data_IF_838909794649
#
_entry.id   IF_838909794649
#
_cell.length_a   1.000
_cell.length_b   1.000
_cell.length_c   1.000
_cell.angle_alpha   90.00
_cell.angle_beta   90.00
_cell.angle_gamma   90.00
#
_symmetry.space_group_name_H-M   'P 1'
#
loop_
_entity.id
_entity.type
_entity.pdbx_description
1 polymer ?
#
# COMPACT_ATOMS: atom_id res chain seq x y z
N UNK A 1 6.11 5.48 20.86
CA UNK A 1 5.18 6.71 21.87
C UNK A 1 5.41 5.46 23.20
N UNK A 2 6.21 4.03 23.50
CA UNK A 2 6.18 3.20 24.75
C UNK A 2 4.85 2.25 25.15
N UNK A 3 3.75 2.45 24.13
CA UNK A 3 2.66 1.73 24.14
C UNK A 3 3.27 -0.03 24.13
N UNK A 4 2.89 -0.65 24.81
CA UNK A 4 2.98 -2.53 24.50
C UNK A 4 1.90 -2.66 24.04
N UNK A 5 1.99 -3.29 23.01
CA UNK A 5 1.40 -4.03 22.06
C UNK A 5 1.04 -5.17 21.85
N UNK A 6 0.77 -6.14 23.10
CA UNK A 6 0.39 -7.13 23.77
C UNK A 6 0.66 -8.49 22.94
N UNK A 7 0.15 -9.44 22.30
CA UNK A 7 1.17 -10.08 21.30
C UNK A 7 1.30 -10.02 19.98
N UNK A 8 1.19 -9.03 19.90
CA UNK A 8 1.17 -8.32 18.46
C UNK A 8 2.71 -8.25 17.75
N UNK A 9 3.07 -8.77 16.28
CA UNK A 9 4.24 -8.47 15.96
C UNK A 9 4.83 -6.99 16.09
N UNK A 10 6.06 -7.13 16.67
CA UNK A 10 6.89 -5.60 16.29
C UNK A 10 8.17 -5.59 16.34
N UNK A 11 8.51 -4.83 15.35
CA UNK A 11 9.65 -4.60 14.57
C UNK A 11 10.95 -4.25 15.49
N UNK A 12 10.96 -4.36 16.38
CA UNK A 12 12.20 -3.74 17.53
C UNK A 12 12.92 -3.01 16.88
N UNK A 13 13.78 -3.75 15.86
CA UNK A 13 14.75 -3.16 15.23
C UNK A 13 14.82 -1.81 14.80
N UNK A 14 13.13 -1.49 14.41
CA UNK A 14 12.70 -0.01 13.72
C UNK A 14 12.35 0.54 14.77
N UNK A 15 12.50 0.71 16.36
CA UNK A 15 11.70 1.73 16.78
C UNK A 15 12.65 3.14 16.65
N UNK A 16 13.64 2.96 16.60
CA UNK A 16 14.58 4.30 16.45
C UNK A 16 14.56 5.24 15.37
N UNK A 17 13.93 4.25 14.33
CA UNK A 17 13.93 4.82 12.62
C UNK A 17 12.45 5.49 12.92
N UNK A 18 11.60 4.41 13.26
CA UNK A 18 10.00 5.22 13.82
C UNK A 18 9.67 6.26 15.18
N UNK A 19 10.72 6.49 15.55
CA UNK A 19 11.12 8.05 16.45
C UNK A 19 11.50 9.03 15.74
N UNK A 20 12.68 9.05 14.71
CA UNK A 20 13.18 9.70 13.45
C UNK A 20 12.22 10.40 12.76
N UNK A 21 11.47 9.05 12.08
CA UNK A 21 10.67 9.92 11.34
C UNK A 21 9.27 10.25 11.80
N UNK A 22 8.83 10.37 13.37
CA UNK A 22 7.79 11.04 13.67
C UNK A 22 8.54 12.15 14.17
N UNK A 23 9.98 12.37 14.52
CA UNK A 23 10.34 14.41 14.44
C UNK A 23 10.43 14.42 13.78
N UNK A 24 10.90 14.07 12.32
CA UNK A 24 10.91 14.40 11.12
C UNK A 24 9.94 15.33 10.47
N UNK A 25 8.34 13.95 10.30
CA UNK A 25 7.14 14.78 9.99
C UNK A 25 6.71 15.77 11.18
N UNK A 26 7.37 15.92 12.48
CA UNK A 26 6.91 17.29 12.96
C UNK A 26 7.69 18.65 12.47
N UNK A 27 8.66 18.03 12.55
CA UNK A 27 9.61 19.12 11.91
C UNK A 27 9.24 19.90 10.53
N UNK A 28 8.42 18.80 10.00
CA UNK A 28 8.33 19.14 8.28
C UNK A 28 6.54 19.83 8.55
N UNK A 29 5.77 19.45 9.35
CA UNK A 29 4.65 19.96 9.39
C UNK A 29 3.60 18.81 8.60
N UNK A 30 3.90 17.65 8.56
CA UNK A 30 3.64 16.64 8.33
C UNK A 30 2.59 16.02 9.31
N UNK A 31 1.66 15.94 9.28
CA UNK A 31 0.20 15.64 10.38
C UNK A 31 0.54 14.26 9.54
N UNK A 32 1.21 12.95 10.96
CA UNK A 32 1.17 11.67 11.02
C UNK A 32 0.66 11.07 11.78
N UNK A 33 -0.90 10.43 11.55
CA UNK A 33 -1.83 9.94 12.16
C UNK A 33 -1.18 8.48 12.42
N UNK A 34 -1.62 7.99 13.58
CA UNK A 34 -1.41 6.84 14.38
C UNK A 34 -2.44 5.91 14.93
N UNK A 35 -3.16 4.61 15.08
CA UNK A 35 -4.17 4.55 15.36
C UNK A 35 -4.24 4.87 17.27
N UNK A 36 -5.47 5.07 17.62
CA UNK A 36 -6.01 5.41 18.68
C UNK A 36 -6.36 4.44 19.52
N UNK A 37 -7.11 3.44 18.91
CA UNK A 37 -8.01 1.96 19.32
C UNK A 37 -7.90 1.02 18.27
N UNK A 38 -7.57 0.18 18.61
CA UNK A 38 -7.24 -1.47 17.55
C UNK A 38 -8.32 -2.66 18.02
N UNK A 39 -8.64 -3.34 16.83
CA UNK A 39 -9.19 -4.39 17.09
C UNK A 39 -8.65 -5.66 17.82
N UNK A 40 -8.49 -6.10 19.21
CA UNK A 40 -7.13 -6.97 19.83
C UNK A 40 -8.30 -8.38 19.88
N UNK A 41 -7.94 -8.94 19.16
CA UNK A 41 -8.14 -10.89 19.32
C UNK A 41 -7.24 -11.55 20.20
N UNK A 42 -7.97 -12.48 20.71
CA UNK A 42 -7.05 -13.81 21.52
C UNK A 42 -6.24 -14.70 21.43
N UNK A 43 -6.68 -14.56 19.53
CA UNK A 43 -5.74 -15.99 18.69
C UNK A 43 -5.82 -15.22 17.20
N UNK A 44 -4.86 -15.83 16.61
CA UNK A 44 -5.53 -15.11 14.80
C UNK A 44 -5.98 -16.50 14.06
N UNK A 45 -7.36 -15.84 14.24
CA UNK A 45 -8.76 -17.18 13.85
C UNK A 45 -9.34 -15.96 13.65
N UNK A 46 -10.76 -16.54 12.57
CA UNK A 46 -11.85 -15.63 11.96
C UNK A 46 -13.07 -15.37 13.12
N UNK A 47 -12.73 -16.40 13.66
CA UNK A 47 -13.94 -16.55 15.44
C UNK A 47 -13.22 -16.27 16.24
N UNK A 48 -12.26 -15.98 16.54
CA UNK A 48 -11.47 -15.15 17.77
C UNK A 48 -12.28 -14.75 18.63
N UNK A 49 -12.32 -14.86 19.80
CA UNK A 49 -12.68 -13.63 20.83
C UNK A 49 -12.20 -12.68 20.72
N UNK A 50 -12.49 -11.08 20.46
CA UNK A 50 -11.96 -9.69 20.34
C UNK A 50 -12.80 -8.46 20.91
N UNK A 51 -12.29 -7.66 21.13
CA UNK A 51 -12.53 -6.45 21.81
C UNK A 51 -11.71 -5.13 21.22
N UNK A 52 -12.59 -4.46 20.97
CA UNK A 52 -11.77 -2.89 20.79
C UNK A 52 -11.73 -2.17 22.02
N UNK A 53 -10.09 -1.78 21.84
CA UNK A 53 -9.23 -1.25 23.07
C UNK A 53 -8.62 0.15 22.44
N UNK A 54 -8.74 1.36 23.63
CA UNK A 54 -7.43 2.15 23.26
C UNK A 54 -6.16 1.92 23.64
N UNK A 55 -5.02 2.27 22.44
CA UNK A 55 -3.53 2.40 22.45
C UNK A 55 -2.94 2.10 23.90
N UNK A 56 -3.49 3.18 24.66
CA UNK A 56 -3.16 3.01 25.50
C UNK A 56 -3.12 1.87 26.96
N UNK A 57 -3.96 1.01 26.71
CA UNK A 57 -4.91 0.19 27.40
C UNK A 57 -4.88 -1.35 26.77
N UNK A 58 -3.86 -1.55 26.27
CA UNK A 58 -4.14 -2.94 25.22
C UNK A 58 -4.09 -4.24 26.58
N UNK A 59 -4.86 -5.28 26.11
CA UNK A 59 -4.66 -6.57 26.71
C UNK A 59 -3.37 -7.08 26.11
N UNK A 60 -2.53 -7.23 27.06
CA UNK A 60 -1.32 -7.95 26.41
C UNK A 60 -1.38 -9.62 26.24
N UNK A 61 -2.67 -10.20 26.62
CA UNK A 61 -2.85 -11.37 26.29
C UNK A 61 -3.50 -11.51 24.76
N UNK A 62 -3.66 -10.47 24.25
CA UNK A 62 -4.16 -10.14 22.79
C UNK A 62 -3.60 -9.70 21.72
N UNK A 63 -3.59 -9.90 20.32
CA UNK A 63 -2.80 -8.98 19.18
C UNK A 63 -3.66 -8.01 18.68
N UNK A 64 -3.20 -7.46 17.87
CA UNK A 64 -3.89 -6.81 17.10
C UNK A 64 -4.18 -6.82 16.10
N UNK A 65 -5.43 -6.75 15.42
CA UNK A 65 -5.67 -7.80 13.79
C UNK A 65 -6.37 -6.44 13.33
N UNK A 66 -7.17 -5.49 13.34
CA UNK A 66 -7.63 -4.37 12.88
C UNK A 66 -7.26 -2.92 13.76
N UNK A 67 -7.53 -1.78 12.88
CA UNK A 67 -7.89 -0.50 13.60
C UNK A 67 -9.22 -0.88 13.94
N UNK A 68 -9.60 0.36 15.16
CA UNK A 68 -11.08 0.63 15.38
C UNK A 68 -11.47 1.40 15.01
N UNK A 69 -13.05 1.75 15.62
CA UNK A 69 -14.00 2.87 14.81
C UNK A 69 -13.65 4.50 14.79
N UNK A 70 -12.59 4.14 16.27
CA UNK A 70 -12.32 5.71 15.93
C UNK A 70 -10.70 6.47 15.31
N UNK A 71 -10.11 5.56 15.46
CA UNK A 71 -9.08 5.31 13.90
C UNK A 71 -9.49 5.35 12.38
N UNK A 72 -10.11 4.67 12.42
CA UNK A 72 -11.20 4.08 11.13
C UNK A 72 -11.66 5.89 11.09
N UNK A 73 -12.78 6.88 11.74
CA UNK A 73 -13.22 7.77 11.38
C UNK A 73 -12.03 8.57 11.28
N UNK A 74 -10.71 8.98 12.03
CA UNK A 74 -10.00 9.84 11.96
C UNK A 74 -9.52 9.50 10.40
N UNK A 75 -9.26 8.49 9.92
CA UNK A 75 -8.36 8.33 8.74
C UNK A 75 -9.47 9.29 7.53
N UNK A 76 -10.67 8.76 7.66
CA UNK A 76 -11.77 8.52 6.52
C UNK A 76 -11.50 10.39 6.30
N UNK A 77 -12.03 11.20 7.93
CA UNK A 77 -11.68 12.19 7.94
C UNK A 77 -10.36 12.91 7.51
N UNK A 78 -9.61 13.08 7.68
CA UNK A 78 -7.84 13.15 6.71
C UNK A 78 -8.02 12.88 5.03
N UNK A 79 -8.80 11.68 4.78
CA UNK A 79 -8.93 11.46 3.77
C UNK A 79 -9.90 12.80 3.02
N UNK A 80 -10.66 13.07 3.09
CA UNK A 80 -11.89 14.09 3.17
C UNK A 80 -11.42 14.76 1.90
N UNK A 81 -10.84 15.97 2.26
CA UNK A 81 -9.88 16.80 1.61
C UNK A 81 -8.52 16.43 1.11
N UNK A 82 -8.58 15.15 0.64
CA UNK A 82 -7.12 15.37 -0.03
C UNK A 82 -7.35 15.70 -1.67
N UNK A 83 -6.47 15.68 -2.58
CA UNK A 83 -6.17 16.19 -3.85
C UNK A 83 -5.78 14.99 -4.16
N UNK A 84 -4.85 13.99 -3.70
CA UNK A 84 -4.23 13.01 -4.45
C UNK A 84 -4.00 12.15 -2.86
N UNK A 85 -4.62 10.84 -2.80
CA UNK A 85 -3.96 9.69 -2.31
C UNK A 85 -3.39 8.51 -2.68
N UNK A 86 -2.41 7.92 -2.07
CA UNK A 86 -2.00 6.92 -2.23
C UNK A 86 -2.10 6.08 -1.46
N UNK A 87 -2.06 4.71 -1.57
CA UNK A 87 -2.52 3.88 -0.41
C UNK A 87 -2.23 2.51 -1.00
N UNK A 88 -1.18 1.72 0.07
CA UNK A 88 -0.49 0.83 0.24
C UNK A 88 -0.46 0.10 1.71
N UNK A 89 -0.88 -1.23 1.78
CA UNK A 89 -1.30 -1.60 3.04
C UNK A 89 -2.78 -1.39 3.28
N UNK A 90 -3.13 -3.23 3.75
CA UNK A 90 -4.64 -2.81 4.54
C UNK A 90 -4.32 -2.43 5.89
N UNK A 91 -5.55 -2.02 6.65
CA UNK A 91 -5.45 -1.74 7.60
C UNK A 91 -5.52 -2.58 8.82
N UNK A 92 -5.81 -3.71 8.78
CA UNK A 92 -5.97 -4.93 9.41
C UNK A 92 -6.16 -6.50 8.40
N UNK A 93 -6.31 -7.37 8.98
CA UNK A 93 -6.16 -9.00 8.54
C UNK A 93 -7.88 -8.98 7.77
N UNK A 94 -7.97 -8.48 6.85
CA UNK A 94 -8.93 -8.42 5.59
C UNK A 94 -9.51 -9.54 5.23
N UNK A 95 -8.51 -10.42 4.92
CA UNK A 95 -9.38 -12.00 4.90
C UNK A 95 -10.59 -12.38 5.47
N UNK A 96 -10.32 -11.85 6.69
CA UNK A 96 -11.24 -12.41 8.06
C UNK A 96 -12.09 -11.27 7.89
N UNK A 97 -13.57 -11.39 7.81
CA UNK A 97 -15.03 -10.62 8.02
C UNK A 97 -15.18 -9.98 10.04
N UNK A 98 -14.02 -10.58 10.45
CA UNK A 98 -14.57 -9.77 11.92
C UNK A 98 -13.36 -8.82 11.90
N UNK A 99 -12.24 -8.89 11.15
CA UNK A 99 -11.01 -7.68 11.20
C UNK A 99 -10.61 -7.23 9.65
N UNK A 100 -11.79 -7.06 9.12
CA UNK A 100 -11.71 -6.45 7.57
C UNK A 100 -12.16 -4.87 7.81
N UNK A 101 -12.96 -4.52 9.13
CA UNK A 101 -14.16 -3.28 8.96
C UNK A 101 -13.14 -2.14 9.12
N UNK A 102 -11.55 -2.20 9.11
CA UNK A 102 -10.96 -1.13 9.09
C UNK A 102 -10.21 -0.34 7.67
N UNK A 103 -10.20 -1.76 7.19
CA UNK A 103 -9.71 -1.99 5.78
C UNK A 103 -10.68 -1.21 5.23
N UNK A 104 -11.91 -2.05 5.27
CA UNK A 104 -13.57 -1.54 4.56
C UNK A 104 -14.03 0.21 4.45
N UNK A 105 -13.22 0.26 5.93
CA UNK A 105 -13.57 1.96 6.27
C UNK A 105 -12.65 2.77 5.36
N UNK A 106 -11.74 2.87 5.38
CA UNK A 106 -10.52 3.27 4.63
C UNK A 106 -10.79 3.28 2.97
N UNK A 107 -11.25 1.80 2.44
CA UNK A 107 -11.51 1.31 1.00
C UNK A 107 -12.36 2.73 0.61
N UNK A 108 -13.67 2.28 1.51
CA UNK A 108 -14.74 3.41 1.41
C UNK A 108 -14.43 4.98 0.79
N UNK A 109 -13.56 5.62 2.04
CA UNK A 109 -13.34 6.84 1.93
C UNK A 109 -12.84 6.99 0.78
N UNK A 110 -11.63 6.34 0.39
CA UNK A 110 -10.72 6.45 -0.64
C UNK A 110 -11.56 6.56 -2.32
N UNK A 111 -12.71 5.47 -2.23
CA UNK A 111 -13.46 5.61 -3.42
C UNK A 111 -14.50 6.73 -3.36
N UNK A 112 -14.85 7.09 -2.58
CA UNK A 112 -15.56 8.19 -2.12
C UNK A 112 -15.24 9.98 -2.31
N UNK A 113 -13.99 9.33 -2.10
CA UNK A 113 -13.05 10.80 -2.21
C UNK A 113 -13.16 11.60 -3.73
N UNK A 114 -12.96 12.59 -3.85
CA UNK A 114 -12.57 13.62 -5.47
C UNK A 114 -11.24 13.11 -5.90
N UNK A 115 -10.25 12.72 -4.73
CA UNK A 115 -8.84 12.70 -5.01
C UNK A 115 -8.60 12.10 -6.36
N UNK A 116 -7.38 12.32 -6.82
CA UNK A 116 -6.68 11.29 -7.49
C UNK A 116 -6.39 10.14 -6.56
N UNK A 117 -6.70 8.83 -6.46
CA UNK A 117 -6.84 7.66 -6.05
C UNK A 117 -5.51 6.81 -6.78
N UNK A 118 -4.59 6.33 -5.92
CA UNK A 118 -3.40 5.30 -6.08
C UNK A 118 -3.72 4.35 -5.36
N UNK A 119 -3.47 3.10 -5.65
CA UNK A 119 -3.49 1.84 -5.01
C UNK A 119 -2.38 0.79 -5.09
N UNK A 120 -1.63 0.67 -4.53
CA UNK A 120 -0.93 0.12 -4.51
C UNK A 120 -0.43 -0.96 -3.63
N UNK A 121 0.38 -2.35 -3.88
CA UNK A 121 0.60 -3.47 -2.85
C UNK A 121 -0.77 -4.68 -3.13
N UNK A 122 -0.05 -5.94 -3.12
CA UNK A 122 -1.15 -6.83 -3.77
C UNK A 122 -2.22 -7.39 -2.76
N UNK A 123 -1.94 -6.84 -1.56
CA UNK A 123 -2.67 -7.44 -0.37
C UNK A 123 -3.89 -5.62 -0.69
N UNK A 124 -3.37 -4.68 -0.87
CA UNK A 124 -4.33 -3.34 -1.17
C UNK A 124 -5.43 -3.81 -2.11
N UNK A 125 -4.57 -3.98 -3.03
CA UNK A 125 -5.44 -4.46 -4.43
C UNK A 125 -6.30 -5.81 -3.71
N UNK A 126 -6.27 -6.70 -3.64
CA UNK A 126 -7.09 -7.74 -3.31
C UNK A 126 -8.23 -7.41 -2.02
N UNK A 127 -7.79 -6.45 -1.06
CA UNK A 127 -9.10 -5.98 -0.21
C UNK A 127 -10.07 -5.01 -1.06
N UNK A 128 -9.49 -4.13 -2.32
CA UNK A 128 -10.16 -3.20 -3.08
C UNK A 128 -11.17 -4.44 -3.62
N UNK A 129 -10.58 -5.01 -4.41
CA UNK A 129 -11.25 -6.23 -5.30
C UNK A 129 -12.49 -6.89 -4.65
N UNK A 130 -12.32 -7.65 -3.31
CA UNK A 130 -13.31 -7.98 -2.43
C UNK A 130 -14.20 -7.05 -2.26
N UNK A 131 -14.37 -5.96 -1.96
CA UNK A 131 -15.25 -4.51 -1.69
C UNK A 131 -15.75 -4.69 -2.77
N UNK A 132 -15.57 -4.74 -4.28
CA UNK A 132 -16.19 -4.15 -5.40
C UNK A 132 -15.58 -3.12 -5.82
N UNK A 133 -14.94 -2.27 -5.24
CA UNK A 133 -14.23 -0.97 -5.09
C UNK A 133 -13.72 -0.61 -6.17
N UNK A 134 -13.18 -1.22 -7.03
CA UNK A 134 -11.94 -1.36 -7.57
C UNK A 134 -12.15 0.39 -9.02
N UNK A 135 -13.23 -0.24 -9.62
CA UNK A 135 -14.09 0.60 -10.84
C UNK A 135 -13.86 2.53 -10.03
N UNK A 136 -14.02 2.39 -8.45
CA UNK A 136 -14.18 3.61 -8.42
C UNK A 136 -12.20 4.35 -8.11
N UNK A 137 -11.69 3.49 -7.83
CA UNK A 137 -9.80 4.10 -8.16
C UNK A 137 -9.44 4.62 -9.25
N UNK A 138 -8.90 5.57 -8.95
CA UNK A 138 -7.96 6.13 -10.05
C UNK A 138 -7.67 5.16 -10.83
N UNK A 139 -6.18 4.62 -9.99
CA UNK A 139 -5.40 4.04 -10.52
C UNK A 139 -4.70 2.82 -9.73
N UNK A 140 -5.09 1.63 -10.23
CA UNK A 140 -4.37 0.71 -9.56
C UNK A 140 -3.06 0.06 -10.12
N UNK A 141 -2.10 0.34 -9.21
CA UNK A 141 -0.69 -0.27 -9.67
C UNK A 141 -0.48 -2.31 -9.53
N UNK A 142 -0.40 -2.53 -10.40
CA UNK A 142 0.07 -4.01 -9.93
C UNK A 142 1.87 -4.23 -9.37
N UNK A 143 2.47 -3.24 -9.35
CA UNK A 143 4.17 -2.98 -9.18
C UNK A 143 4.10 -1.85 -7.33
N UNK A 144 3.65 -2.32 -6.73
CA UNK A 144 3.21 -2.02 -5.36
C UNK A 144 5.05 -1.26 -4.90
N UNK A 145 5.98 -2.43 -4.76
CA UNK A 145 7.07 -1.97 -4.54
C UNK A 145 7.80 -0.63 -5.45
N UNK A 146 8.04 -0.87 -6.82
CA UNK A 146 8.56 -0.01 -7.58
C UNK A 146 7.46 1.42 -7.49
N UNK A 147 6.87 1.47 -7.10
CA UNK A 147 5.83 2.76 -6.63
C UNK A 147 6.03 3.11 -5.00
N UNK A 148 6.63 2.72 -4.00
CA UNK A 148 6.93 3.12 -2.90
C UNK A 148 8.32 3.82 -3.55
N UNK A 149 9.53 2.90 -3.88
CA UNK A 149 10.44 3.10 -4.17
C UNK A 149 10.48 4.89 -5.37
N UNK A 150 9.95 4.80 -5.82
CA UNK A 150 9.40 6.18 -6.97
C UNK A 150 8.92 7.20 -5.60
N UNK A 151 8.33 6.79 -4.96
CA UNK A 151 7.97 7.66 -3.75
C UNK A 151 9.15 8.32 -2.63
N UNK A 152 9.77 6.93 -2.68
CA UNK A 152 11.24 7.66 -1.85
C UNK A 152 12.17 8.41 -2.57
N UNK A 153 11.75 9.05 -4.12
CA UNK A 153 12.74 9.28 -5.03
C UNK A 153 13.79 8.43 -5.48
N UNK A 154 13.71 7.40 -5.23
CA UNK A 154 14.59 6.20 -5.80
C UNK A 154 14.75 6.50 -7.56
N UNK A 155 15.59 6.57 -8.28
CA UNK A 155 15.66 6.01 -9.43
C UNK A 155 15.05 4.89 -10.17
N UNK A 156 13.84 4.54 -11.10
CA UNK A 156 13.79 3.58 -11.28
C UNK A 156 14.22 2.88 -12.43
N UNK A 157 15.50 1.42 -12.78
CA UNK A 157 15.64 1.05 -13.78
C UNK A 157 15.04 1.28 -15.22
N UNK A 158 13.56 0.66 -15.07
CA UNK A 158 12.57 0.76 -16.06
C UNK A 158 12.12 2.42 -16.67
N UNK A 159 12.35 2.76 -15.60
CA UNK A 159 11.91 4.78 -16.14
C UNK A 159 12.62 5.56 -16.69
N UNK A 160 14.44 5.07 -15.87
CA UNK A 160 15.70 5.37 -16.31
C UNK A 160 15.89 5.04 -18.07
N UNK A 161 15.72 3.94 -18.26
CA UNK A 161 15.81 3.52 -19.42
C UNK A 161 14.86 3.72 -20.44
N UNK A 162 13.84 4.68 -19.84
CA UNK A 162 12.86 5.38 -20.71
C UNK A 162 13.38 7.11 -21.40
N UNK A 163 13.72 6.96 -20.00
CA UNK A 163 14.15 8.66 -20.17
C UNK A 163 15.40 8.97 -21.23
N UNK A 164 16.12 7.65 -21.73
CA UNK A 164 17.36 7.92 -22.90
C UNK A 164 16.91 7.49 -23.49
N UNK A 165 15.63 7.90 -24.21
CA UNK A 165 14.65 7.49 -25.08
C UNK A 165 14.61 9.34 -26.17
N UNK A 166 15.63 9.03 -26.82
CA UNK A 166 16.20 9.84 -27.99
C UNK A 166 16.11 8.76 -29.62
N UNK A 167 16.19 7.74 -28.58
CA UNK A 167 16.56 6.31 -29.74
C UNK A 167 15.27 5.71 -29.73
N UNK A 168 14.90 5.28 -31.13
CA UNK A 168 13.54 4.47 -31.16
C UNK A 168 13.98 3.45 -30.93
N UNK A 169 13.34 2.59 -30.04
CA UNK A 169 13.38 1.50 -30.11
C UNK A 169 11.72 0.58 -30.34
N UNK A 170 12.74 -0.42 -31.31
CA UNK A 170 11.51 -1.72 -31.70
C UNK A 170 11.58 -2.67 -31.15
N UNK A 171 10.79 -3.53 -30.27
CA UNK A 171 11.30 -4.34 -30.07
C UNK A 171 10.14 -5.56 -30.39
N UNK A 172 10.79 -6.50 -31.27
CA UNK A 172 10.08 -7.60 -31.91
C UNK A 172 10.59 -8.98 -31.20
N UNK A 173 8.84 -9.72 -30.66
CA UNK A 173 8.87 -10.52 -30.49
C UNK A 173 8.10 -11.72 -31.45
N UNK A 174 9.35 -12.78 -31.88
CA UNK A 174 8.83 -13.68 -32.87
C UNK A 174 7.94 -14.64 -32.54
N UNK A 175 8.16 -15.02 -31.02
CA UNK A 175 7.37 -16.37 -30.83
C UNK A 175 8.09 -17.50 -31.31
N UNK A 176 9.50 -17.44 -31.15
CA UNK A 176 9.44 -18.86 -32.21
C UNK A 176 9.67 -18.77 -33.74
N UNK A 177 9.36 -17.86 -34.47
CA UNK A 177 8.68 -17.83 -35.91
C UNK A 177 9.96 -17.32 -36.39
N UNK A 178 10.68 -17.18 -35.98
CA UNK A 178 11.94 -17.07 -37.07
C UNK A 178 13.41 -17.66 -36.37
N UNK A 179 14.54 -18.28 -37.25
CA UNK A 179 15.55 -18.20 -36.98
C UNK A 179 16.49 -17.19 -36.46
N UNK A 180 17.81 -17.66 -35.56
CA UNK A 180 18.43 -16.35 -35.64
C UNK A 180 18.68 -15.76 -36.69
N UNK A 181 19.36 -16.24 -37.81
CA UNK A 181 19.57 -15.50 -39.08
C UNK A 181 18.33 -14.96 -39.75
N UNK A 182 17.39 -15.38 -39.89
CA UNK A 182 16.59 -14.15 -40.29
C UNK A 182 15.53 -13.36 -38.97
N UNK A 183 16.19 -13.35 -38.16
CA UNK A 183 15.90 -12.06 -36.93
C UNK A 183 17.00 -11.25 -37.17
N UNK A 184 18.19 -11.57 -37.84
CA UNK A 184 19.25 -10.79 -37.68
C UNK A 184 19.05 -9.55 -38.58
N UNK A 185 18.52 -10.72 -40.50
CA UNK A 185 18.83 -9.65 -41.29
C UNK A 185 17.71 -8.96 -41.22
N UNK A 186 16.56 -9.19 -40.27
CA UNK A 186 15.16 -8.27 -40.23
C UNK A 186 15.41 -6.99 -39.72
N UNK A 187 16.19 -7.53 -38.36
CA UNK A 187 16.98 -5.98 -37.58
C UNK A 187 17.57 -5.10 -38.42
N UNK A 188 18.45 -5.83 -39.06
CA UNK A 188 19.34 -5.04 -40.15
C UNK A 188 18.63 -4.06 -41.28
N UNK A 189 17.85 -4.87 -41.45
CA UNK A 189 16.83 -4.14 -42.54
C UNK A 189 15.80 -3.13 -41.80
N UNK A 190 15.32 -2.96 -40.57
CA UNK A 190 14.45 -2.18 -40.36
C UNK A 190 15.42 -1.06 -39.64
N UNK A 191 16.75 -1.51 -38.90
CA UNK A 191 18.02 -0.25 -38.69
C UNK A 191 18.60 0.80 -40.28
N UNK A 192 18.06 0.11 -41.72
CA UNK A 192 18.71 0.65 -43.02
C UNK A 192 17.50 1.90 -42.95
N UNK A 193 16.37 1.46 -42.98
CA UNK A 193 15.51 2.56 -43.47
C UNK A 193 15.32 3.93 -42.28
#
# INVERSE_FOLDING_TARGET
QGYKMGKSLVEEDKLDLAKELLAKAKNNKVNMLLPTDLVMAAAFAPDAEHVTEKVKNLNQAYMALDIGAETSKAYAEALADAKMIVWNGPMGVFEMDAFCKGTEAVAKAVAKSRATSIVGGGDSVAAIEKLGLAKRITHISTGGGASLEYLEGKVLPGVAALDDLRRKMIAGNWKMHKTVSEAVELAEDIVME
#
